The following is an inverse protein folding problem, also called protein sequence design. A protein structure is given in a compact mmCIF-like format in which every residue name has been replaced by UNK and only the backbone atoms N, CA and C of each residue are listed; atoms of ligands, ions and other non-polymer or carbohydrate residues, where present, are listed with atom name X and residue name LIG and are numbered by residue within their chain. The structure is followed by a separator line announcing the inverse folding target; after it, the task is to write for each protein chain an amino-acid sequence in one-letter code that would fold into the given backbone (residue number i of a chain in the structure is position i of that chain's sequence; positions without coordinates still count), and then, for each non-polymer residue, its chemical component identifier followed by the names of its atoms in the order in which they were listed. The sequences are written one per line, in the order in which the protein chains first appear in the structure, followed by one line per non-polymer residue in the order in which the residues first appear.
data_IF_974992584697
#
_entry.id   IF_974992584697
#
_cell.length_a   1.000
_cell.length_b   1.000
_cell.length_c   1.000
_cell.angle_alpha   90.00
_cell.angle_beta   90.00
_cell.angle_gamma   90.00
#
_symmetry.space_group_name_H-M   'P 1'
#
loop_
_entity.id
_entity.type
_entity.pdbx_description
1 polymer ?
#
# COMPACT_ATOMS: atom_id res chain seq x y z
N UNK A 1 -6.41 19.60 17.64
CA UNK A 1 -4.94 18.66 18.26
C UNK A 1 -3.83 18.83 17.66
N UNK A 2 -2.78 19.39 18.83
CA UNK A 2 -1.90 19.91 18.52
C UNK A 2 -0.71 18.86 18.44
N UNK A 3 0.15 18.53 18.03
CA UNK A 3 1.40 17.50 18.23
C UNK A 3 2.16 17.99 19.49
N UNK A 4 2.36 18.06 20.61
CA UNK A 4 3.47 18.17 21.93
C UNK A 4 4.97 17.90 20.83
N UNK A 5 5.73 19.35 21.07
CA UNK A 5 7.09 19.70 21.03
C UNK A 5 7.51 19.19 22.12
N UNK A 6 8.58 17.94 21.98
CA UNK A 6 9.77 17.70 23.00
C UNK A 6 10.49 18.85 22.92
N UNK A 7 11.16 19.38 23.96
CA UNK A 7 12.12 20.17 24.05
C UNK A 7 13.35 21.07 22.72
N UNK A 8 12.73 22.23 22.15
CA UNK A 8 13.85 23.27 22.19
C UNK A 8 14.26 23.75 21.15
N UNK A 9 14.10 22.36 19.90
CA UNK A 9 14.87 23.01 18.64
C UNK A 9 13.79 21.65 17.58
N UNK A 10 13.45 22.40 16.93
CA UNK A 10 12.35 22.15 15.80
C UNK A 10 13.36 21.35 15.01
N UNK A 11 13.88 20.20 15.22
CA UNK A 11 14.11 19.13 14.03
C UNK A 11 12.47 18.29 13.93
N UNK A 12 12.39 18.74 12.82
CA UNK A 12 11.20 17.97 11.87
C UNK A 12 12.19 16.69 11.90
N UNK A 13 12.16 15.39 12.30
CA UNK A 13 12.35 14.11 12.06
C UNK A 13 11.93 14.14 10.82
N UNK A 14 12.95 13.27 9.64
CA UNK A 14 12.08 12.92 8.71
C UNK A 14 11.65 11.30 8.94
N UNK A 15 10.08 11.03 8.57
CA UNK A 15 9.77 9.78 9.06
C UNK A 15 10.33 8.51 8.69
N UNK A 16 10.45 7.55 9.25
CA UNK A 16 11.67 6.55 8.49
C UNK A 16 11.07 6.28 7.06
N UNK A 17 11.37 5.59 6.44
CA UNK A 17 10.99 4.93 5.29
C UNK A 17 9.64 3.82 5.29
N UNK A 18 10.24 3.02 6.42
CA UNK A 18 9.29 1.94 6.41
C UNK A 18 8.00 2.03 7.24
N UNK A 19 7.97 3.29 7.68
CA UNK A 19 6.69 3.88 8.30
C UNK A 19 5.65 4.35 7.32
N UNK A 20 6.27 4.88 6.31
CA UNK A 20 5.92 5.02 4.94
C UNK A 20 5.34 4.26 3.79
N UNK A 21 5.12 3.12 4.03
CA UNK A 21 4.98 1.56 3.13
C UNK A 21 4.24 1.08 4.18
N UNK A 22 3.24 0.78 3.09
CA UNK A 22 1.98 -0.50 3.66
C UNK A 22 2.17 -1.47 2.73
N UNK A 23 2.39 -2.79 3.60
CA UNK A 23 2.62 -4.43 2.69
C UNK A 23 1.24 -4.79 3.09
N UNK A 24 0.83 -6.01 1.73
CA UNK A 24 0.08 -6.87 2.31
C UNK A 24 0.21 -7.99 1.36
N UNK A 25 -0.30 -8.94 2.03
CA UNK A 25 -0.69 -10.29 1.50
C UNK A 25 -2.02 -10.70 0.69
N UNK A 26 -2.12 -11.50 -0.17
CA UNK A 26 -3.26 -11.65 -0.99
C UNK A 26 -3.40 -13.36 -0.71
N UNK A 27 -3.99 -14.09 -0.13
CA UNK A 27 -4.28 -15.45 0.13
C UNK A 27 -5.35 -15.86 -0.31
N UNK A 28 -5.77 -16.70 -1.35
CA UNK A 28 -7.02 -17.39 -1.63
C UNK A 28 -6.90 -18.79 -1.73
N UNK A 29 -8.52 -19.39 -1.41
CA UNK A 29 -8.28 -20.97 -0.61
C UNK A 29 -9.22 -21.54 -2.16
N UNK A 30 -9.72 -20.08 -3.16
CA UNK A 30 -10.40 -20.96 -4.79
C UNK A 30 -9.39 -21.53 -5.38
N UNK A 31 -9.73 -22.47 -5.70
CA UNK A 31 -9.07 -23.34 -6.50
C UNK A 31 -8.88 -22.89 -8.15
N UNK A 32 -9.68 -22.16 -8.29
CA UNK A 32 -9.76 -21.53 -9.58
C UNK A 32 -8.57 -20.46 -9.46
N UNK A 33 -8.85 -19.33 -8.77
CA UNK A 33 -7.99 -18.21 -8.33
C UNK A 33 -6.34 -18.74 -8.47
N UNK A 34 -6.50 -20.10 -7.59
CA UNK A 34 -4.75 -20.70 -7.53
C UNK A 34 -4.27 -20.94 -9.19
N UNK A 35 -5.09 -21.33 -9.75
CA UNK A 35 -4.50 -21.53 -11.23
C UNK A 35 -4.46 -20.19 -12.01
N UNK A 36 -4.87 -19.14 -11.46
CA UNK A 36 -4.64 -17.80 -12.27
C UNK A 36 -3.32 -17.79 -12.36
N UNK A 37 -3.17 -16.96 -13.95
CA UNK A 37 -1.96 -16.94 -14.60
C UNK A 37 -1.48 -15.58 -13.71
N UNK A 38 -0.09 -15.02 -13.59
CA UNK A 38 0.20 -13.66 -13.42
C UNK A 38 -0.39 -12.57 -13.96
N UNK A 39 -0.77 -12.95 -15.06
CA UNK A 39 -1.43 -11.36 -15.66
C UNK A 39 -2.69 -11.25 -15.35
N UNK A 40 -4.04 -12.41 -15.14
CA UNK A 40 -4.79 -12.47 -14.20
C UNK A 40 -4.83 -11.55 -11.91
N UNK A 41 -3.88 -12.12 -12.14
CA UNK A 41 -3.95 -11.98 -10.20
C UNK A 41 -2.73 -10.11 -10.54
N UNK A 42 -2.47 -9.90 -11.81
CA UNK A 42 -2.43 -8.22 -11.76
C UNK A 42 -3.81 -7.67 -11.93
N UNK A 43 -4.41 -8.00 -12.78
CA UNK A 43 -5.81 -7.34 -13.03
C UNK A 43 -6.29 -7.38 -11.34
N UNK A 44 -6.57 -7.90 -10.78
CA UNK A 44 -6.68 -7.71 -9.28
C UNK A 44 -6.00 -7.10 -8.62
N UNK A 45 -5.03 -6.69 -8.66
CA UNK A 45 -3.76 -5.76 -7.78
C UNK A 45 -4.08 -4.47 -8.48
N UNK A 46 -4.33 -4.22 -9.40
CA UNK A 46 -4.54 -3.26 -10.45
C UNK A 46 -5.58 -2.50 -10.12
N UNK A 47 -6.87 -3.34 -9.89
CA UNK A 47 -8.49 -3.11 -9.23
C UNK A 47 -7.78 -2.27 -7.96
N UNK A 48 -7.24 -3.04 -6.83
CA UNK A 48 -6.99 -2.47 -5.51
C UNK A 48 -6.10 -1.61 -5.68
N UNK A 49 -4.97 -1.30 -6.13
CA UNK A 49 -4.32 0.21 -6.76
C UNK A 49 -4.94 1.55 -7.11
N UNK A 50 -6.18 1.19 -8.06
CA UNK A 50 -7.43 2.27 -8.43
C UNK A 50 -8.26 2.31 -7.50
N UNK A 51 -8.12 1.70 -6.41
CA UNK A 51 -9.26 2.25 -5.19
C UNK A 51 -8.66 2.87 -4.81
N UNK A 52 -7.28 2.44 -4.41
CA UNK A 52 -6.58 3.02 -3.49
C UNK A 52 -6.22 4.65 -3.58
N UNK A 53 -5.71 4.61 -4.88
CA UNK A 53 -5.85 5.58 -5.60
C UNK A 53 -7.13 7.08 -6.11
N UNK A 54 -8.15 5.97 -5.60
CA UNK A 54 -9.66 6.98 -5.73
C UNK A 54 -9.73 7.60 -4.57
N UNK A 55 -10.58 8.71 -4.83
CA UNK A 55 -11.28 9.40 -3.51
C UNK A 55 -12.44 8.77 -2.99
N UNK A 56 -12.19 8.67 -1.52
CA UNK A 56 -11.51 9.52 -0.29
C UNK A 56 -9.66 9.29 -0.07
N UNK A 57 -9.44 7.74 -0.80
CA UNK A 57 -8.46 7.42 -0.45
C UNK A 57 -7.03 8.34 -0.86
N UNK A 58 -7.37 8.70 -2.25
CA UNK A 58 -5.87 8.91 -2.88
C UNK A 58 -5.34 10.22 -2.20
N UNK A 59 -5.92 11.01 -1.08
CA UNK A 59 -4.89 12.07 -0.36
C UNK A 59 -4.27 11.25 0.76
N UNK A 60 -4.46 10.12 1.06
CA UNK A 60 -3.65 9.36 2.01
C UNK A 60 -1.92 8.29 1.29
N UNK A 61 -1.88 8.47 0.14
CA UNK A 61 -1.36 7.98 -0.55
C UNK A 61 -0.34 8.49 -1.65
N UNK A 62 1.18 8.86 -1.71
CA UNK A 62 1.52 9.40 -2.46
C UNK A 62 2.10 9.03 -3.85
N UNK A 63 2.32 7.25 -3.54
CA UNK A 63 2.12 6.60 -4.48
C UNK A 63 1.63 5.11 -4.43
N UNK A 64 0.86 4.53 -5.38
CA UNK A 64 0.25 3.16 -5.32
C UNK A 64 1.23 2.12 -6.39
N UNK A 65 1.53 1.04 -5.47
CA UNK A 65 2.37 -0.16 -6.60
C UNK A 65 1.90 -1.11 -6.37
N UNK A 66 1.23 -2.12 -6.73
CA UNK A 66 1.11 -3.10 -6.72
C UNK A 66 1.60 -4.55 -7.65
N UNK A 67 3.07 -5.36 -7.56
CA UNK A 67 3.42 -6.27 -7.81
C UNK A 67 2.99 -7.84 -7.55
N UNK A 68 3.04 -8.84 -8.56
CA UNK A 68 3.07 -9.94 -7.95
C UNK A 68 4.35 -11.24 -7.85
N UNK A 69 4.86 -11.49 -7.09
CA UNK A 69 6.07 -12.46 -7.02
C UNK A 69 5.38 -13.68 -6.63
N UNK A 70 5.19 -14.49 -7.71
CA UNK A 70 5.62 -16.17 -7.52
C UNK A 70 6.63 -16.92 -7.13
N UNK A 71 6.55 -17.82 -6.29
CA UNK A 71 7.44 -18.64 -5.97
C UNK A 71 7.40 -19.46 -7.14
#
# INVERSE_FOLDING_TARGET
MMCMLMNGAVGVVSVPEQHLRINGTISTTNIIMANWSTQMWQSVLNRVARVLTSSPLRTNFAGVSATISGS
#
